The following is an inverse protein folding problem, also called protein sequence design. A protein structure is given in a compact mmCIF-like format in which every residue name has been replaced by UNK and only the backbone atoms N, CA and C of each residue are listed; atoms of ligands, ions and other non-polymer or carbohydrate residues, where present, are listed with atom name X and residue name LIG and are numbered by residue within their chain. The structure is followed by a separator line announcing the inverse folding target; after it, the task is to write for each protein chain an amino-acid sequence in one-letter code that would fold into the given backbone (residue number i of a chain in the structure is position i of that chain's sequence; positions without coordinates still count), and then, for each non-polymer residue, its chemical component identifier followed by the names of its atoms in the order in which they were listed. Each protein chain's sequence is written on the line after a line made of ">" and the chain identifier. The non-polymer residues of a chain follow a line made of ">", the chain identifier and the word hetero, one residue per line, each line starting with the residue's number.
data_IF_585396394136
#
_entry.id   IF_585396394136
#
_cell.length_a   1.000
_cell.length_b   1.000
_cell.length_c   1.000
_cell.angle_alpha   90.00
_cell.angle_beta   90.00
_cell.angle_gamma   90.00
#
_symmetry.space_group_name_H-M   'P 1'
#
loop_
_entity.id
_entity.type
_entity.pdbx_description
1 polymer ?
#
# COMPACT_ATOMS: atom_id res chain seq x y z
N UNK A 1 -9.67 -8.66 4.46
CA UNK A 1 -10.43 -7.70 4.21
C UNK A 1 -10.65 -6.75 3.27
N UNK A 2 -9.56 -6.31 2.25
CA UNK A 2 -9.87 -5.59 0.78
C UNK A 2 -10.73 -6.01 0.70
N UNK A 3 -10.99 -7.39 -0.03
CA UNK A 3 -11.73 -8.20 -1.27
C UNK A 3 -13.49 -7.87 -0.51
N UNK A 4 -13.59 -8.13 0.67
CA UNK A 4 -15.69 -8.01 1.35
C UNK A 4 -15.42 -6.56 1.46
N UNK A 5 -14.34 -5.57 1.91
CA UNK A 5 -14.81 -3.96 1.95
C UNK A 5 -15.08 -3.28 0.61
N UNK A 6 -14.16 -3.74 -0.78
CA UNK A 6 -14.40 -3.66 -1.91
C UNK A 6 -15.70 -3.92 -2.29
N UNK A 7 -16.16 -5.15 -2.01
CA UNK A 7 -17.37 -6.61 -2.41
C UNK A 7 -18.56 -4.84 -1.67
N UNK A 8 -18.26 -4.58 -0.38
CA UNK A 8 -19.43 -3.93 -0.06
C UNK A 8 -19.49 -2.23 -0.75
N UNK A 9 -18.42 -1.92 -0.58
CA UNK A 9 -18.18 -0.16 -1.58
C UNK A 9 -19.07 -0.33 -2.67
N UNK A 10 -18.75 -1.34 -3.20
CA UNK A 10 -19.15 -1.75 -5.13
C UNK A 10 -20.39 -2.87 -5.15
N UNK A 11 -21.75 -2.87 -3.52
CA UNK A 11 -22.44 -4.05 -4.08
C UNK A 11 -23.63 -3.33 -4.89
N UNK A 12 -23.59 -2.25 -4.83
CA UNK A 12 -24.75 -1.86 -6.02
C UNK A 12 -24.76 -1.96 -7.16
N UNK A 13 -23.55 -1.35 -8.11
CA UNK A 13 -22.54 -2.07 -9.20
C UNK A 13 -22.85 -3.74 -9.79
N UNK A 14 -22.92 -4.79 -8.41
CA UNK A 14 -22.51 -6.42 -8.18
C UNK A 14 -24.04 -6.80 -8.40
N UNK A 15 -25.20 -5.90 -7.58
CA UNK A 15 -26.22 -6.29 -7.48
C UNK A 15 -27.11 -5.91 -8.95
N UNK A 16 -26.65 -4.93 -9.76
CA UNK A 16 -27.39 -4.29 -10.81
C UNK A 16 -27.25 -4.70 -11.94
N UNK A 17 -25.95 -6.03 -11.94
CA UNK A 17 -25.35 -6.56 -13.21
C UNK A 17 -24.18 -5.54 -13.74
N UNK A 18 -24.23 -4.55 -14.01
CA UNK A 18 -23.84 -3.60 -14.18
C UNK A 18 -22.02 -3.91 -13.95
N UNK A 19 -21.38 -4.82 -13.06
CA UNK A 19 -20.14 -5.20 -13.47
C UNK A 19 -19.52 -6.34 -14.25
N UNK A 20 -21.00 -6.53 -15.49
CA UNK A 20 -21.01 -7.32 -16.44
C UNK A 20 -20.32 -6.43 -17.40
N UNK A 21 -19.99 -5.56 -17.27
CA UNK A 21 -19.65 -4.11 -18.20
C UNK A 21 -18.20 -3.93 -18.20
N UNK A 22 -17.77 -4.26 -16.64
CA UNK A 22 -16.34 -3.70 -16.83
C UNK A 22 -15.71 -4.86 -17.96
N UNK A 23 -14.53 -3.85 -18.64
CA UNK A 23 -13.76 -4.59 -19.50
C UNK A 23 -12.82 -5.94 -18.87
N UNK A 24 -12.40 -5.78 -18.17
CA UNK A 24 -11.24 -7.34 -17.16
C UNK A 24 -12.62 -8.06 -16.66
N UNK A 25 -12.66 -9.30 -17.43
CA UNK A 25 -13.97 -10.37 -17.06
C UNK A 25 -13.09 -11.78 -16.11
N UNK A 26 -11.40 -12.15 -15.69
CA UNK A 26 -10.89 -12.79 -15.39
C UNK A 26 -10.60 -13.05 -13.96
N UNK A 27 -10.58 -14.59 -13.99
CA UNK A 27 -11.14 -14.79 -12.64
C UNK A 27 -10.32 -13.59 -11.29
N UNK A 28 -9.34 -13.41 -11.38
CA UNK A 28 -8.71 -12.64 -10.48
C UNK A 28 -9.16 -10.51 -10.67
N UNK A 29 -10.05 -10.20 -11.65
CA UNK A 29 -10.31 -9.11 -11.71
C UNK A 29 -11.22 -8.72 -11.06
N UNK A 30 -11.53 -7.67 -10.53
CA UNK A 30 -12.41 -7.03 -9.70
C UNK A 30 -13.72 -7.46 -9.73
N UNK A 31 -14.64 -7.44 -11.10
CA UNK A 31 -15.78 -8.15 -10.81
C UNK A 31 -15.94 -9.09 -10.20
N UNK A 32 -15.18 -10.49 -10.72
CA UNK A 32 -15.17 -11.77 -9.66
C UNK A 32 -14.87 -11.64 -8.17
N UNK A 33 -14.04 -10.43 -8.44
CA UNK A 33 -13.79 -10.49 -6.45
C UNK A 33 -14.58 -10.22 -5.58
N UNK A 34 -15.27 -9.12 -6.42
CA UNK A 34 -17.07 -8.30 -5.81
C UNK A 34 -17.94 -9.68 -5.60
N UNK A 35 -17.93 -10.64 -6.83
CA UNK A 35 -19.07 -11.33 -6.50
C UNK A 35 -18.49 -12.90 -5.22
N UNK A 36 -17.56 -12.73 -5.39
CA UNK A 36 -16.65 -14.13 -4.60
C UNK A 36 -16.58 -13.61 -3.35
N UNK A 37 -16.15 -11.93 -3.08
CA UNK A 37 -16.10 -11.76 -1.87
C UNK A 37 -17.11 -11.56 -0.26
N UNK A 38 -18.71 -11.79 -1.28
CA UNK A 38 -20.10 -11.73 -0.71
C UNK A 38 -20.47 -13.20 -0.09
N UNK A 39 -19.54 -14.55 -0.21
CA UNK A 39 -19.08 -15.30 0.40
C UNK A 39 -18.67 -15.67 1.45
N UNK A 40 -17.62 -14.67 1.99
CA UNK A 40 -16.60 -14.40 2.87
C UNK A 40 -17.63 -14.67 4.14
N UNK A 41 -17.52 -15.53 5.38
CA UNK A 41 -18.19 -15.31 6.40
C UNK A 41 -18.27 -14.21 7.60
N UNK A 42 -18.91 -13.70 8.27
CA UNK A 42 -18.88 -12.58 8.45
C UNK A 42 -18.07 -12.93 9.95
N UNK A 43 -17.77 -13.62 10.24
CA UNK A 43 -16.80 -14.48 11.69
C UNK A 43 -15.26 -14.08 10.79
N UNK A 44 -15.57 -14.80 10.07
CA UNK A 44 -14.02 -14.58 9.15
C UNK A 44 -13.49 -13.09 9.12
N UNK A 45 -14.40 -12.59 8.82
CA UNK A 45 -14.22 -11.06 8.51
C UNK A 45 -13.60 -10.30 9.93
N UNK A 46 -14.30 -10.40 10.83
CA UNK A 46 -14.43 -10.04 12.06
C UNK A 46 -13.06 -10.87 12.78
N UNK A 47 -12.72 -11.77 12.41
CA UNK A 47 -11.11 -12.44 12.97
C UNK A 47 -10.38 -11.31 12.17
N UNK A 48 -10.27 -11.36 10.83
CA UNK A 48 -9.14 -10.53 10.04
C UNK A 48 -8.90 -9.08 10.66
N UNK A 49 -10.40 -8.49 11.16
CA UNK A 49 -9.90 -6.96 11.88
C UNK A 49 -9.67 -7.52 13.03
N UNK A 50 -9.71 -8.26 14.27
CA UNK A 50 -8.78 -8.35 15.42
C UNK A 50 -7.23 -9.19 14.92
N UNK A 51 -6.89 -9.63 14.06
CA UNK A 51 -5.09 -9.58 13.49
C UNK A 51 -5.04 -8.66 13.19
N UNK A 52 -5.88 -7.65 12.69
CA UNK A 52 -5.03 -6.22 12.15
C UNK A 52 -4.58 -5.31 13.19
N UNK A 53 -5.68 -5.62 14.59
CA UNK A 53 -5.40 -4.53 15.98
C UNK A 53 -4.09 -5.36 16.02
N UNK A 54 -3.57 -6.97 16.51
CA UNK A 54 -2.97 -7.50 16.94
C UNK A 54 -1.25 -6.98 15.94
N UNK A 55 -1.12 -6.84 14.64
CA UNK A 55 -0.60 -6.11 13.77
C UNK A 55 -0.25 -4.89 13.97
N UNK A 56 -1.32 -3.58 14.85
CA UNK A 56 -1.52 -2.35 14.94
C UNK A 56 -0.31 -2.20 15.80
N UNK A 57 -0.16 -3.11 17.44
CA UNK A 57 0.50 -3.30 18.53
C UNK A 57 1.52 -3.78 18.18
N UNK A 58 2.03 -4.46 17.35
CA UNK A 58 3.03 -4.34 16.52
C UNK A 58 4.17 -3.24 16.05
N UNK A 59 3.09 -2.99 15.21
CA UNK A 59 4.04 -1.39 14.43
C UNK A 59 4.22 -0.65 15.61
N UNK A 60 3.65 -0.30 16.72
CA UNK A 60 3.15 0.44 17.80
C UNK A 60 4.58 -0.04 18.47
N UNK A 61 4.90 -0.83 18.89
CA UNK A 61 6.12 -1.32 19.87
C UNK A 61 7.09 -0.99 18.53
N UNK A 62 7.74 -1.21 17.35
CA UNK A 62 8.30 -0.94 16.63
C UNK A 62 8.55 0.89 16.81
N UNK A 63 7.93 1.53 16.37
CA UNK A 63 8.27 2.73 16.51
C UNK A 63 8.29 3.45 17.63
N UNK A 64 7.86 2.97 19.22
CA UNK A 64 8.61 3.33 20.02
C UNK A 64 10.02 3.31 20.35
N UNK A 65 11.24 2.70 18.91
CA UNK A 65 12.02 2.60 19.18
C UNK A 65 13.03 3.17 17.69
N UNK A 66 12.14 3.35 16.81
CA UNK A 66 12.17 4.04 15.93
C UNK A 66 11.48 5.09 15.27
N UNK A 67 11.74 6.35 14.12
CA UNK A 67 10.98 7.22 14.38
C UNK A 67 10.68 6.67 12.56
N UNK A 68 11.42 6.32 12.32
CA UNK A 68 11.17 6.04 10.53
C UNK A 68 12.13 4.76 10.19
N UNK A 69 11.68 3.85 9.20
CA UNK A 69 12.23 2.63 8.83
C UNK A 69 12.18 2.93 7.39
N UNK A 70 12.94 1.96 6.17
CA UNK A 70 13.34 2.59 5.04
C UNK A 70 13.13 0.98 4.32
N UNK A 71 12.49 0.52 2.90
CA UNK A 71 12.63 -0.21 2.56
C UNK A 71 12.22 0.02 1.18
N UNK A 72 12.83 -0.98 0.22
CA UNK A 72 12.64 -1.18 -1.44
C UNK A 72 11.16 -1.00 -1.39
N UNK A 73 10.69 0.04 -2.49
CA UNK A 73 9.31 0.13 -2.63
C UNK A 73 9.47 -1.07 -2.97
N UNK A 74 7.82 -1.67 -2.87
CA UNK A 74 7.02 -2.95 -3.51
C UNK A 74 7.87 -4.54 -2.71
N UNK A 75 9.04 -4.15 -2.00
CA UNK A 75 9.48 -5.75 -1.43
C UNK A 75 8.65 -5.85 -0.17
N UNK A 76 8.67 -7.32 -0.47
CA UNK A 76 7.65 -8.06 0.75
C UNK A 76 6.01 -7.87 0.90
N UNK A 77 5.88 -7.67 1.75
CA UNK A 77 4.43 -7.16 2.31
C UNK A 77 4.57 -6.26 2.94
N UNK A 78 5.34 -5.02 2.61
CA UNK A 78 5.44 -3.64 2.90
C UNK A 78 4.16 -2.65 2.65
N UNK A 79 3.84 -2.86 1.53
CA UNK A 79 2.73 -2.17 0.72
C UNK A 79 0.94 -2.54 1.71
N UNK A 80 1.04 -4.10 1.90
CA UNK A 80 0.15 -3.83 2.04
C UNK A 80 0.23 -4.23 3.82
N UNK A 81 0.76 -4.20 4.67
CA UNK A 81 1.09 -3.49 6.09
C UNK A 81 0.79 -2.67 6.33
N UNK A 82 1.53 -1.57 5.30
CA UNK A 82 1.20 0.10 5.76
C UNK A 82 -0.29 0.41 5.36
N UNK A 83 -0.93 -0.12 4.49
CA UNK A 83 -2.43 -0.29 4.24
C UNK A 83 -3.07 -0.81 5.03
N UNK A 84 -2.99 -1.49 5.63
CA UNK A 84 -3.91 -2.17 7.10
C UNK A 84 -3.93 -1.51 8.18
N UNK A 85 -2.59 -0.96 8.77
CA UNK A 85 -2.53 -0.47 10.03
C UNK A 85 -2.76 1.05 9.41
N UNK A 86 -2.73 1.87 8.61
CA UNK A 86 -2.69 3.29 8.17
C UNK A 86 -1.24 4.20 8.59
N UNK A 87 -0.28 3.62 8.57
CA UNK A 87 1.36 4.09 8.93
C UNK A 87 1.19 4.97 7.47
N UNK A 88 1.80 5.87 7.61
CA UNK A 88 2.14 6.99 6.53
C UNK A 88 3.50 6.28 5.72
N UNK A 89 3.21 6.55 4.71
CA UNK A 89 4.79 6.24 3.50
C UNK A 89 4.20 7.10 2.60
N UNK A 90 5.86 7.43 2.39
CA UNK A 90 6.38 8.62 1.27
C UNK A 90 7.41 7.24 0.64
N UNK A 91 7.21 7.40 -0.50
CA UNK A 91 7.76 7.12 -2.06
C UNK A 91 8.71 7.91 -2.38
N UNK A 92 10.15 7.81 -2.79
CA UNK A 92 11.00 8.95 -3.71
C UNK A 92 11.94 7.83 -4.40
N UNK A 93 12.66 8.83 -5.83
CA UNK A 93 13.44 7.93 -6.61
C UNK A 93 14.81 7.26 -5.62
N UNK A 94 15.40 6.33 -6.18
CA UNK A 94 16.72 6.18 -5.30
C UNK A 94 17.67 5.58 -6.51
N UNK A 95 17.82 6.37 -7.50
CA UNK A 95 18.51 5.40 -8.49
C UNK A 95 17.58 5.19 -9.43
N UNK A 96 18.63 3.95 -10.27
CA UNK A 96 18.40 3.28 -11.48
C UNK A 96 18.94 1.87 -11.49
N UNK A 97 18.16 0.70 -12.12
CA UNK A 97 18.82 -0.73 -11.85
C UNK A 97 19.90 -0.73 -12.98
N UNK A 98 20.88 -1.89 -12.90
CA UNK A 98 21.17 -2.16 -14.53
C UNK A 98 20.78 -2.24 -15.75
N UNK A 99 19.44 -2.18 -15.78
CA UNK A 99 19.05 -1.72 -17.10
C UNK A 99 18.33 -0.48 -17.27
N UNK A 100 18.76 0.61 -16.54
CA UNK A 100 18.28 1.79 -16.43
C UNK A 100 17.03 2.31 -16.24
N UNK A 101 16.49 1.37 -15.42
CA UNK A 101 14.85 1.38 -14.89
C UNK A 101 14.90 2.11 -13.33
N UNK A 102 14.14 3.13 -13.60
CA UNK A 102 14.04 3.86 -12.38
C UNK A 102 13.43 2.58 -10.86
N UNK A 103 14.85 3.02 -9.96
CA UNK A 103 13.79 2.28 -8.63
C UNK A 103 13.23 3.20 -7.65
N UNK A 104 13.10 2.99 -6.56
CA UNK A 104 12.54 4.10 -5.84
C UNK A 104 12.50 2.99 -4.01
N UNK A 105 12.63 4.02 -3.08
CA UNK A 105 12.50 3.77 -1.64
C UNK A 105 11.73 4.11 -1.21
N UNK A 106 10.98 3.21 -0.10
CA UNK A 106 9.49 4.09 0.49
C UNK A 106 10.51 4.15 2.40
N UNK A 107 10.02 5.48 2.89
CA UNK A 107 9.75 6.15 4.18
C UNK A 107 8.52 5.62 4.93
N UNK A 108 9.03 4.74 5.97
CA UNK A 108 7.23 4.52 6.54
C UNK A 108 7.63 4.85 8.22
N UNK A 109 6.81 6.08 8.52
CA UNK A 109 6.94 6.61 9.72
C UNK A 109 5.70 6.39 10.72
N UNK A 110 4.97 6.47 12.19
CA UNK A 110 4.48 6.33 12.88
C UNK A 110 3.34 7.11 12.36
N UNK A 111 1.81 6.59 13.02
CA UNK A 111 0.51 6.90 12.81
C UNK A 111 0.99 8.32 13.22
N UNK A 112 0.31 9.30 12.19
CA UNK A 112 -0.32 10.83 12.60
C UNK A 112 0.90 11.65 12.44
N UNK A 113 2.70 11.20 11.97
CA UNK A 113 3.44 11.41 12.62
C UNK A 113 4.42 11.76 10.53
N UNK A 114 2.96 12.20 9.80
CA UNK A 114 3.10 12.49 8.45
C UNK A 114 4.23 13.66 8.54
N UNK A 115 4.53 14.43 9.31
CA UNK A 115 4.86 16.14 9.10
C UNK A 115 6.59 15.30 9.64
N UNK A 116 7.08 14.89 10.56
CA UNK A 116 8.58 14.46 10.85
C UNK A 116 8.98 13.17 9.46
N UNK A 117 7.78 12.54 9.26
CA UNK A 117 7.93 11.57 7.64
C UNK A 117 8.26 12.67 6.76
N UNK A 118 7.69 13.48 6.26
CA UNK A 118 8.24 14.39 5.25
C UNK A 118 9.28 14.94 5.57
N UNK A 119 9.76 15.69 6.94
CA UNK A 119 11.02 16.25 6.87
C UNK A 119 12.10 15.79 6.50
N UNK A 120 12.19 14.17 6.83
CA UNK A 120 12.99 12.90 6.77
C UNK A 120 13.17 12.81 5.22
N UNK A 121 12.26 12.53 4.96
CA UNK A 121 12.03 12.51 2.74
C UNK A 121 12.44 13.36 2.51
N UNK A 122 12.42 14.58 2.59
CA UNK A 122 12.63 16.08 2.18
C UNK A 122 14.42 16.32 2.29
N UNK A 123 14.93 15.88 3.56
CA UNK A 123 16.11 15.41 3.50
C UNK A 123 17.02 14.57 2.56
N UNK A 124 16.65 13.86 2.42
CA UNK A 124 16.91 12.75 1.68
C UNK A 124 16.83 13.30 -0.11
N UNK A 125 15.90 13.63 -0.12
CA UNK A 125 15.60 14.14 -1.58
C UNK A 125 16.60 15.00 -2.05
N UNK A 126 17.12 16.39 -1.11
CA UNK A 126 17.65 17.05 -1.29
C UNK A 126 19.51 16.59 -1.00
N UNK A 127 19.47 15.85 -0.49
CA UNK A 127 20.77 14.90 -0.04
C UNK A 127 21.36 13.88 -1.20
N UNK A 128 20.49 13.38 -2.30
CA UNK A 128 20.54 12.87 -3.51
C UNK A 128 20.33 13.14 -4.82
N UNK A 129 19.32 14.08 -4.13
CA UNK A 129 19.38 14.61 -6.27
C UNK A 129 18.45 13.86 -6.78
N UNK A 130 18.28 12.36 -6.92
CA UNK A 130 17.75 11.73 -7.30
C UNK A 130 16.32 12.24 -8.36
N UNK A 131 15.79 12.87 -7.65
CA UNK A 131 14.37 13.57 -8.31
C UNK A 131 14.66 14.44 -9.65
N UNK A 132 16.24 15.06 -9.86
CA UNK A 132 16.49 15.86 -10.88
C UNK A 132 16.47 14.70 -11.99
N UNK A 133 17.04 13.77 -11.84
CA UNK A 133 17.18 12.81 -12.65
C UNK A 133 16.51 12.34 -13.56
N UNK A 134 16.61 11.69 -14.81
CA UNK A 134 15.77 11.27 -15.96
C UNK A 134 16.42 9.87 -16.32
N UNK A 135 15.65 8.35 -16.92
CA UNK A 135 15.90 7.57 -17.31
C UNK A 135 17.18 7.93 -18.54
N UNK A 136 17.92 6.81 -18.41
CA UNK A 136 18.88 7.09 -19.59
C UNK A 136 18.29 7.38 -21.09
N UNK A 137 17.21 6.74 -21.01
CA UNK A 137 16.40 6.99 -22.67
C UNK A 137 15.65 7.90 -22.53
N UNK A 138 15.67 8.87 -21.92
CA UNK A 138 14.64 9.57 -22.00
C UNK A 138 15.90 11.60 -21.38
N UNK A 139 17.03 11.20 -21.93
CA UNK A 139 17.93 12.30 -21.51
C UNK A 139 18.31 12.85 -22.96
#
# INVERSE_FOLDING_TARGET
>A
MLNVEAAAAFDELTRSNKDDQLVRQVKRAWPNVFRSARYVPAVEYIQANRARVLLNQKMSSLFEKIDVYLVPSFYGDNLLRTNLTGHPCIVLPNGFDDKGMPTSISFIGDLYMDGELVAVARSYQRGTGWHKRYPPKFQ
#
